data_IF_985478653929
#
_entry.id   IF_985478653929
#
_cell.length_a   1.000
_cell.length_b   1.000
_cell.length_c   1.000
_cell.angle_alpha   90.00
_cell.angle_beta   90.00
_cell.angle_gamma   90.00
#
_symmetry.space_group_name_H-M   'P 1'
#
loop_
_entity.id
_entity.type
_entity.pdbx_description
1 polymer ?
#
# COMPACT_ATOMS: atom_id res chain seq x y z
N UNK A 1 -34.86 15.34 4.22
CA UNK A 1 -34.86 14.21 5.32
C UNK A 1 -34.09 13.23 4.62
N UNK A 2 -34.87 12.45 4.23
CA UNK A 2 -34.41 10.48 3.94
C UNK A 2 -33.45 10.58 3.05
N UNK A 3 -33.24 11.77 1.65
CA UNK A 3 -32.78 11.37 0.90
C UNK A 3 -30.93 11.72 1.71
N UNK A 4 -31.03 12.70 2.34
CA UNK A 4 -29.46 13.08 2.73
C UNK A 4 -29.28 11.66 4.13
N UNK A 5 -30.06 11.34 4.62
CA UNK A 5 -29.86 10.23 5.70
C UNK A 5 -28.95 8.93 4.91
N UNK A 6 -29.77 8.78 3.43
CA UNK A 6 -29.67 7.81 3.34
C UNK A 6 -27.85 7.71 2.82
N UNK A 7 -27.69 9.07 1.67
CA UNK A 7 -26.23 8.89 1.62
C UNK A 7 -25.50 9.25 2.45
N UNK A 8 -25.81 9.68 3.59
CA UNK A 8 -24.74 9.97 5.10
C UNK A 8 -24.85 8.68 5.67
N UNK A 9 -25.30 7.53 5.86
CA UNK A 9 -25.39 5.80 6.04
C UNK A 9 -24.31 5.50 4.88
N UNK A 10 -24.75 5.72 3.55
CA UNK A 10 -23.99 4.95 2.15
C UNK A 10 -22.46 5.35 2.48
N UNK A 11 -22.49 6.86 2.74
CA UNK A 11 -20.63 7.16 3.19
C UNK A 11 -20.30 6.68 4.14
N UNK A 12 -20.82 6.53 5.49
CA UNK A 12 -20.54 6.17 6.52
C UNK A 12 -20.02 4.33 6.26
N UNK A 13 -20.91 3.64 5.75
CA UNK A 13 -20.27 2.10 5.11
C UNK A 13 -19.73 2.23 4.09
N UNK A 14 -19.36 3.01 3.61
CA UNK A 14 -18.13 3.46 2.81
C UNK A 14 -16.95 3.47 3.50
N UNK A 15 -16.75 4.37 4.25
CA UNK A 15 -16.12 5.08 5.27
C UNK A 15 -15.38 3.51 5.66
N UNK A 16 -16.19 2.69 6.63
CA UNK A 16 -16.01 1.75 7.31
C UNK A 16 -15.47 0.44 6.06
N UNK A 17 -15.84 0.33 5.19
CA UNK A 17 -15.06 -0.81 4.25
C UNK A 17 -13.95 -0.27 3.53
N UNK A 18 -13.46 0.96 3.26
CA UNK A 18 -12.35 1.68 3.03
C UNK A 18 -11.07 1.52 4.31
N UNK A 19 -11.60 2.06 5.20
CA UNK A 19 -10.72 1.68 6.27
C UNK A 19 -10.32 0.42 7.01
N UNK A 20 -11.21 -0.61 6.78
CA UNK A 20 -11.03 -2.21 6.56
C UNK A 20 -10.22 -2.55 5.95
N UNK A 21 -9.99 -2.00 4.76
CA UNK A 21 -9.50 -2.57 3.58
C UNK A 21 -8.08 -1.83 3.80
N UNK A 22 -7.59 -0.67 4.16
CA UNK A 22 -6.34 -0.41 4.82
C UNK A 22 -5.98 -1.18 5.66
N UNK A 23 -6.56 -1.55 6.82
CA UNK A 23 -5.96 -1.87 7.79
C UNK A 23 -5.73 -3.53 7.61
N UNK A 24 -6.54 -4.31 7.11
CA UNK A 24 -6.43 -5.42 6.51
C UNK A 24 -4.81 -5.08 5.37
N UNK A 25 -4.66 -4.31 4.43
CA UNK A 25 -3.51 -4.37 3.44
C UNK A 25 -2.26 -4.23 4.38
N UNK A 26 -2.25 -3.45 5.45
CA UNK A 26 -1.52 -3.14 6.27
C UNK A 26 -0.77 -4.19 6.98
N UNK A 27 -2.09 -5.07 7.72
CA UNK A 27 -1.23 -6.04 8.51
C UNK A 27 -0.74 -7.24 7.59
N UNK A 28 -1.32 -7.25 5.98
CA UNK A 28 -0.97 -7.73 5.45
C UNK A 28 0.52 -7.65 4.80
N UNK A 29 0.75 -6.79 4.42
CA UNK A 29 2.08 -6.32 4.08
C UNK A 29 3.60 -6.77 5.20
N UNK A 30 2.80 -6.20 6.97
CA UNK A 30 3.73 -6.38 7.43
C UNK A 30 4.22 -7.80 7.57
N UNK A 31 3.31 -8.71 7.56
CA UNK A 31 3.22 -10.12 8.17
C UNK A 31 4.37 -10.80 6.46
N UNK A 32 3.74 -10.13 5.50
CA UNK A 32 4.53 -11.24 3.91
C UNK A 32 5.70 -10.29 3.66
N UNK A 33 6.11 -9.16 3.86
CA UNK A 33 7.56 -8.47 3.36
C UNK A 33 8.44 -8.23 4.54
N UNK A 34 9.44 -8.93 4.55
CA UNK A 34 10.60 -7.87 5.50
C UNK A 34 10.77 -6.90 5.64
N UNK A 35 11.29 -6.39 6.58
CA UNK A 35 11.48 -4.70 6.93
C UNK A 35 12.79 -4.44 6.07
N UNK A 36 13.73 -5.04 5.46
CA UNK A 36 14.34 -5.17 4.87
C UNK A 36 14.24 -5.23 3.13
N UNK A 37 13.14 -6.13 2.69
CA UNK A 37 12.30 -6.03 1.57
C UNK A 37 11.47 -4.33 1.63
N UNK A 38 10.97 -4.10 2.42
CA UNK A 38 10.11 -2.82 2.58
C UNK A 38 10.55 -1.29 2.33
N UNK A 39 11.80 -1.23 2.94
CA UNK A 39 13.00 -0.09 3.50
C UNK A 39 14.36 -0.59 2.22
N UNK A 40 14.33 -1.24 1.50
CA UNK A 40 15.08 -1.61 0.49
C UNK A 40 14.98 -0.68 -0.58
N UNK A 41 15.46 -0.06 -0.80
CA UNK A 41 15.95 0.77 -1.89
C UNK A 41 16.22 0.52 -3.22
N UNK A 42 15.30 -0.46 -3.57
CA UNK A 42 15.91 -1.28 -4.98
C UNK A 42 16.17 -0.68 -6.35
N UNK A 43 16.22 1.18 -5.87
CA UNK A 43 16.72 1.75 -7.40
C UNK A 43 18.18 1.40 -7.56
N UNK A 44 18.68 1.90 -6.17
CA UNK A 44 20.03 1.98 -6.22
C UNK A 44 20.64 -0.02 -6.00
N UNK A 45 20.52 -0.64 -6.07
CA UNK A 45 20.95 -2.13 -6.47
C UNK A 45 20.47 -2.56 -8.17
N UNK A 46 19.39 -1.91 -8.80
CA UNK A 46 19.32 -1.92 -10.38
C UNK A 46 20.35 -1.24 -11.01
N UNK A 47 20.86 0.01 -10.08
CA UNK A 47 21.53 0.71 -10.83
C UNK A 47 23.32 0.51 -10.58
N UNK A 48 23.60 -0.11 -10.27
CA UNK A 48 24.84 -1.04 -9.34
C UNK A 48 24.85 -2.24 -10.66
N UNK A 49 23.91 -2.78 -10.65
CA UNK A 49 24.09 -3.73 -11.91
C UNK A 49 24.39 -3.58 -13.14
N UNK A 50 23.45 -2.40 -13.39
CA UNK A 50 23.39 -1.76 -14.65
C UNK A 50 25.20 -0.99 -15.22
N UNK A 51 25.65 -0.35 -14.24
CA UNK A 51 26.91 0.18 -14.00
C UNK A 51 28.07 -0.99 -13.65
N UNK A 52 27.51 -2.34 -13.70
CA UNK A 52 28.82 -3.09 -13.92
C UNK A 52 28.83 -3.33 -15.19
N UNK A 53 27.42 -3.79 -15.92
CA UNK A 53 27.42 -4.40 -16.95
C UNK A 53 27.91 -3.31 -17.99
N UNK A 54 27.84 -1.76 -17.92
CA UNK A 54 28.28 -0.71 -18.79
C UNK A 54 29.65 -0.81 -18.68
N UNK A 55 30.72 -1.35 -17.68
CA UNK A 55 31.85 -1.13 -17.55
C UNK A 55 32.37 -2.77 -18.16
N UNK A 56 31.90 -3.45 -18.39
CA UNK A 56 32.53 -5.04 -19.13
C UNK A 56 32.55 -4.59 -20.55
#
# INVERSE_FOLDING_TARGET
MAVWNLIEYGAWGLAIILGLYIVIDWLRTDARYSEEDLTSSREGQIEAMTEEHSKL
#
